data_IF_188235708337
#
_entry.id   IF_188235708337
#
_cell.length_a   1.000
_cell.length_b   1.000
_cell.length_c   1.000
_cell.angle_alpha   90.00
_cell.angle_beta   90.00
_cell.angle_gamma   90.00
#
_symmetry.space_group_name_H-M   'P 1'
#
loop_
_entity.id
_entity.type
_entity.pdbx_description
1 polymer ?
#
# COMPACT_ATOMS: atom_id res chain seq x y z
N UNK A 1 -36.82 -0.32 8.32
CA UNK A 1 -36.91 -0.11 7.25
C UNK A 1 -35.46 0.07 6.61
N UNK A 2 -34.27 0.05 7.59
CA UNK A 2 -33.27 0.47 7.39
C UNK A 2 -32.18 -0.85 6.85
N UNK A 3 -32.76 -1.55 7.35
CA UNK A 3 -31.91 -3.25 7.22
C UNK A 3 -32.35 -3.65 5.52
N UNK A 4 -33.09 -3.22 4.96
CA UNK A 4 -32.94 -3.70 3.23
C UNK A 4 -32.46 -3.12 2.30
N UNK A 5 -31.63 -2.22 2.23
CA UNK A 5 -30.78 -1.08 1.36
C UNK A 5 -29.53 -1.39 1.39
N UNK A 6 -29.17 -2.43 2.73
CA UNK A 6 -27.90 -2.38 2.50
C UNK A 6 -26.84 -3.24 1.35
N UNK A 7 -27.70 -4.35 1.23
CA UNK A 7 -27.13 -5.34 -0.16
C UNK A 7 -27.12 -4.88 -1.58
N UNK A 8 -28.29 -3.91 -1.50
CA UNK A 8 -28.85 -3.16 -2.47
C UNK A 8 -27.76 -2.26 -3.20
N UNK A 9 -27.14 -1.59 -2.48
CA UNK A 9 -25.73 -0.19 -2.33
C UNK A 9 -24.73 -1.35 -2.89
N UNK A 10 -24.63 -2.53 -2.17
CA UNK A 10 -23.35 -3.13 -2.27
C UNK A 10 -23.34 -3.81 -3.57
N UNK A 11 -24.57 -4.63 -4.39
CA UNK A 11 -24.83 -5.24 -5.56
C UNK A 11 -24.28 -3.75 -6.40
N UNK A 12 -24.87 -2.81 -6.30
CA UNK A 12 -25.13 -1.57 -7.61
C UNK A 12 -23.56 -1.12 -7.75
N UNK A 13 -22.78 -1.41 -6.62
CA UNK A 13 -21.08 -1.26 -6.74
C UNK A 13 -20.34 -2.24 -7.80
N UNK A 14 -20.88 -3.11 -8.22
CA UNK A 14 -20.10 -4.60 -8.69
C UNK A 14 -20.16 -4.50 -10.66
N UNK A 15 -20.94 -3.59 -10.93
CA UNK A 15 -21.80 -3.53 -12.63
C UNK A 15 -20.63 -2.43 -13.18
N UNK A 16 -19.37 -2.33 -12.79
CA UNK A 16 -18.25 -1.47 -13.53
C UNK A 16 -17.96 -2.31 -15.31
N UNK A 17 -18.53 -1.47 -15.95
CA UNK A 17 -18.30 -1.90 -17.57
C UNK A 17 -17.00 -1.92 -17.46
N UNK A 18 -15.94 -3.28 -18.02
CA UNK A 18 -15.00 -3.73 -18.62
C UNK A 18 -14.70 -2.44 -19.63
N UNK A 19 -13.86 -1.60 -19.85
CA UNK A 19 -13.24 -0.69 -20.51
C UNK A 19 -11.69 -1.18 -20.47
N UNK A 20 -11.31 -1.17 -21.36
CA UNK A 20 -9.74 -1.60 -21.89
C UNK A 20 -9.13 0.03 -21.07
N UNK A 21 -9.29 -0.26 -20.11
CA UNK A 21 -8.22 0.80 -19.21
C UNK A 21 -6.57 0.05 -18.73
N UNK A 22 -5.63 1.26 -19.30
CA UNK A 22 -4.29 1.38 -18.94
C UNK A 22 -4.34 0.03 -17.97
N UNK A 23 -3.78 -1.03 -17.99
CA UNK A 23 -3.61 -1.83 -16.52
C UNK A 23 -2.47 -1.50 -15.48
N UNK A 24 -1.90 -0.86 -15.87
CA UNK A 24 -0.55 -0.54 -15.13
C UNK A 24 -0.42 1.28 -14.49
N UNK A 25 -1.45 1.64 -14.85
CA UNK A 25 -1.62 3.15 -14.49
C UNK A 25 -1.27 3.42 -12.17
N UNK A 26 -1.99 2.65 -12.33
CA UNK A 26 -1.54 2.49 -10.43
C UNK A 26 -0.64 1.28 -9.74
N UNK A 27 0.14 0.72 -9.91
CA UNK A 27 0.81 -0.48 -9.56
C UNK A 27 1.55 -0.01 -8.85
N UNK A 28 2.39 0.99 -9.09
CA UNK A 28 3.42 1.39 -7.95
C UNK A 28 2.50 1.98 -6.58
N UNK A 29 1.32 1.99 -6.46
CA UNK A 29 0.39 2.19 -5.16
C UNK A 29 0.02 1.01 -5.02
N UNK A 30 0.14 -0.36 -5.72
CA UNK A 30 0.04 -1.72 -5.32
C UNK A 30 1.16 -2.27 -3.94
N UNK A 31 2.46 -1.69 -4.06
CA UNK A 31 3.42 -2.67 -3.37
C UNK A 31 3.48 -2.43 -1.87
N UNK A 32 2.45 -1.88 -1.57
CA UNK A 32 2.06 -1.70 0.43
C UNK A 32 3.40 -0.57 0.73
N UNK A 33 2.87 -0.52 1.84
CA UNK A 33 3.66 0.40 2.83
C UNK A 33 4.01 0.17 4.07
N UNK A 34 5.24 0.06 4.77
CA UNK A 34 5.96 -0.88 6.28
C UNK A 34 6.29 -1.91 5.98
N UNK A 35 7.39 -2.79 6.75
CA UNK A 35 7.69 -3.35 6.58
C UNK A 35 6.95 -4.63 7.41
N UNK A 36 6.41 -4.29 8.21
CA UNK A 36 5.38 -4.81 9.17
C UNK A 36 4.24 -5.72 8.38
N UNK A 37 3.64 -4.56 7.05
CA UNK A 37 2.37 -4.74 6.64
C UNK A 37 3.04 -5.92 5.67
N UNK A 38 4.04 -5.95 5.07
CA UNK A 38 4.67 -6.10 4.10
C UNK A 38 4.97 -8.27 4.59
N UNK A 39 5.43 -8.26 5.59
CA UNK A 39 5.99 -9.30 6.60
C UNK A 39 4.96 -9.96 6.69
N UNK A 40 3.26 -9.23 7.05
CA UNK A 40 2.09 -9.85 7.06
C UNK A 40 1.44 -10.38 5.84
N UNK A 41 1.52 -10.29 4.63
CA UNK A 41 1.24 -10.51 2.93
C UNK A 41 0.65 -9.60 2.70
N UNK A 42 0.91 -8.37 3.11
CA UNK A 42 -0.35 -7.56 2.67
C UNK A 42 -1.23 -7.32 3.88
N UNK A 43 -2.12 -8.39 4.18
CA UNK A 43 -3.21 -8.55 5.10
C UNK A 43 -3.32 -7.40 6.13
N UNK A 44 -3.41 -6.27 5.87
CA UNK A 44 -2.80 -5.66 6.75
C UNK A 44 -4.21 -4.43 6.89
N UNK A 45 -5.27 -4.18 6.23
CA UNK A 45 -6.58 -3.68 5.96
C UNK A 45 -6.96 -3.19 7.27
N UNK A 46 -7.25 -4.59 8.17
CA UNK A 46 -7.98 -4.51 9.61
C UNK A 46 -6.77 -4.35 10.89
N UNK A 47 -5.95 -4.36 10.30
CA UNK A 47 -5.09 -4.26 11.68
C UNK A 47 -4.38 -3.15 11.29
N UNK A 48 -4.55 -2.45 10.65
CA UNK A 48 -4.09 -0.54 10.46
C UNK A 48 -4.03 0.28 11.41
N UNK A 49 -3.05 -0.06 12.03
CA UNK A 49 -2.85 0.95 13.46
C UNK A 49 -2.70 2.25 13.95
N UNK A 50 -1.43 2.40 12.84
CA UNK A 50 -0.13 2.75 12.94
C UNK A 50 0.27 3.94 12.25
N UNK A 51 0.71 4.78 11.98
CA UNK A 51 0.87 5.81 10.78
C UNK A 51 0.70 5.20 9.42
N UNK A 52 0.91 3.98 8.78
CA UNK A 52 0.97 3.77 7.67
C UNK A 52 -0.80 3.51 7.18
N UNK A 53 -1.36 3.68 8.34
CA UNK A 53 -3.20 3.70 8.15
C UNK A 53 -3.51 4.43 6.79
N UNK A 54 -2.91 5.59 6.97
CA UNK A 54 -3.26 6.64 6.00
C UNK A 54 -3.34 6.00 4.64
N UNK A 55 -2.29 5.25 4.56
CA UNK A 55 -2.29 4.38 2.73
C UNK A 55 -3.40 3.15 2.71
N UNK A 56 -3.20 2.26 3.76
CA UNK A 56 -4.07 1.14 4.03
C UNK A 56 -5.31 1.31 4.36
N UNK A 57 -6.02 2.16 5.31
CA UNK A 57 -7.15 2.33 5.47
C UNK A 57 -7.18 3.36 6.38
N UNK A 58 -7.25 4.50 6.44
CA UNK A 58 -7.83 5.54 7.21
C UNK A 58 -8.50 5.68 8.58
N UNK A 59 -9.32 4.66 8.08
CA UNK A 59 -10.16 4.47 9.55
C UNK A 59 -9.53 3.44 10.66
N UNK A 60 -8.40 3.24 10.28
CA UNK A 60 -7.47 2.66 11.57
C UNK A 60 -6.89 3.82 11.93
N UNK A 61 -6.28 5.20 11.55
CA UNK A 61 -6.17 6.73 12.23
C UNK A 61 -6.79 6.54 13.99
N UNK A 62 -7.93 6.29 13.51
CA UNK A 62 -8.59 6.46 14.79
C UNK A 62 -8.15 6.00 16.02
N UNK A 63 -7.25 4.41 15.73
CA UNK A 63 -6.77 3.83 16.69
C UNK A 63 -5.07 4.61 17.67
N UNK A 64 -4.75 5.81 16.61
CA UNK A 64 -3.56 6.33 16.92
C UNK A 64 -3.82 7.05 18.40
N UNK A 65 -2.79 6.83 18.92
CA UNK A 65 -2.19 7.43 20.26
C UNK A 65 -1.12 8.30 19.82
N UNK A 66 -1.77 9.89 20.48
CA UNK A 66 -0.20 10.52 20.28
C UNK A 66 0.11 11.23 19.05
N UNK A 67 1.72 11.07 18.71
CA UNK A 67 1.99 11.75 17.37
C UNK A 67 2.96 10.35 16.91
N UNK A 68 3.15 9.91 15.80
CA UNK A 68 4.01 8.94 15.10
C UNK A 68 4.60 9.42 13.90
N UNK A 69 6.10 9.28 13.75
CA UNK A 69 6.52 9.28 12.37
C UNK A 69 6.96 7.71 11.80
N UNK A 70 7.02 7.31 10.53
CA UNK A 70 6.86 6.53 10.37
C UNK A 70 7.55 6.42 8.79
N UNK A 71 8.92 5.95 8.70
CA UNK A 71 10.23 5.38 7.72
C UNK A 71 9.95 4.21 6.97
N UNK A 72 9.66 3.57 5.60
CA UNK A 72 10.45 2.70 5.29
C UNK A 72 11.20 2.94 4.25
N UNK A 73 12.43 2.27 3.87
CA UNK A 73 12.95 1.84 2.77
C UNK A 73 12.76 0.66 2.05
N UNK A 74 12.76 -0.01 0.64
CA UNK A 74 12.52 -1.06 0.34
C UNK A 74 13.50 -1.43 -0.99
N UNK A 75 14.12 -2.19 -1.14
CA UNK A 75 14.78 -2.05 -2.51
C UNK A 75 14.13 -3.86 -3.03
N UNK A 76 13.57 -3.15 -4.24
CA UNK A 76 13.27 -4.82 -5.09
C UNK A 76 13.82 -5.01 -5.91
N UNK A 77 14.00 -6.31 -6.49
CA UNK A 77 15.02 -6.81 -7.61
C UNK A 77 16.26 -6.19 -7.77
N UNK A 78 17.03 -6.79 -6.55
CA UNK A 78 18.42 -6.42 -6.47
C UNK A 78 18.98 -5.01 -6.54
N UNK A 79 17.95 -4.10 -5.91
CA UNK A 79 18.15 -2.79 -6.14
C UNK A 79 17.24 -2.09 -7.35
N UNK A 80 17.11 -2.60 -8.24
CA UNK A 80 16.64 -2.12 -9.30
C UNK A 80 15.22 -0.82 -9.39
N UNK A 81 14.46 -1.13 -8.68
CA UNK A 81 13.68 -0.33 -8.01
C UNK A 81 13.41 -0.29 -6.58
N UNK A 82 13.72 1.31 -6.19
CA UNK A 82 13.73 1.66 -4.72
C UNK A 82 12.85 2.02 -4.40
N UNK A 83 11.78 1.98 -3.40
CA UNK A 83 10.54 2.91 -2.59
C UNK A 83 10.54 2.75 -1.45
N UNK A 84 10.37 4.59 -1.21
CA UNK A 84 10.19 5.15 0.31
C UNK A 84 8.83 5.10 0.71
N UNK A 85 8.82 5.58 1.74
CA UNK A 85 7.57 5.54 2.25
C UNK A 85 7.74 6.21 3.58
N UNK A 86 6.88 7.59 3.75
CA UNK A 86 7.39 8.43 5.09
C UNK A 86 5.65 8.55 5.58
N UNK A 87 5.77 8.80 6.46
CA UNK A 87 4.26 9.32 7.37
C UNK A 87 4.62 9.91 8.76
N UNK A 88 3.55 10.71 8.76
CA UNK A 88 3.40 12.11 9.81
C UNK A 88 1.89 11.74 10.27
N UNK A 89 1.76 11.41 11.53
CA UNK A 89 0.43 10.61 11.83
C UNK A 89 0.33 11.42 13.07
N UNK A 90 -0.83 11.68 13.59
CA UNK A 90 -1.33 12.22 14.93
C UNK A 90 -2.79 11.66 15.54
N UNK A 91 -2.86 11.73 16.62
CA UNK A 91 -4.34 11.52 17.26
C UNK A 91 -4.96 13.11 17.13
N UNK A 92 -6.41 13.48 17.57
CA UNK A 92 -7.00 14.56 17.46
C UNK A 92 -8.15 14.83 18.19
N UNK A 93 -8.69 15.72 18.57
CA UNK A 93 -10.38 15.96 18.90
C UNK A 93 -11.02 15.66 17.64
N UNK A 94 -11.35 16.57 16.89
CA UNK A 94 -12.69 16.44 15.66
C UNK A 94 -11.74 15.41 14.73
N UNK A 95 -11.17 15.33 14.44
CA UNK A 95 -10.47 13.97 13.79
C UNK A 95 -10.14 12.76 14.84
N UNK A 96 -10.30 12.00 14.91
CA UNK A 96 -9.69 10.77 16.11
C UNK A 96 -8.04 10.45 15.63
N UNK A 97 -7.77 10.26 14.28
CA UNK A 97 -6.26 10.40 13.74
C UNK A 97 -6.68 11.21 12.30
N UNK A 98 -4.91 11.39 12.01
CA UNK A 98 -5.02 12.35 10.94
C UNK A 98 -3.39 11.94 10.34
N UNK A 99 -2.94 11.97 9.19
CA UNK A 99 -2.47 11.22 8.74
C UNK A 99 -1.78 12.32 7.32
N UNK A 100 -0.49 12.58 7.30
CA UNK A 100 0.10 12.97 6.36
C UNK A 100 1.36 11.66 5.87
N UNK A 101 1.21 11.22 4.43
CA UNK A 101 1.74 10.19 4.35
C UNK A 101 2.46 9.97 2.59
N UNK A 102 3.90 10.18 2.26
CA UNK A 102 4.40 10.18 0.80
C UNK A 102 4.70 8.76 0.56
N UNK A 103 4.65 8.24 -0.66
CA UNK A 103 5.31 7.05 -1.32
C UNK A 103 5.97 7.49 -2.36
N UNK A 104 7.15 7.39 -2.07
CA UNK A 104 8.19 7.75 -3.63
C UNK A 104 8.85 5.77 -4.30
N UNK A 105 8.62 6.19 -5.51
CA UNK A 105 9.01 4.55 -6.32
C UNK A 105 10.09 5.11 -7.30
N UNK A 106 11.26 4.77 -7.38
CA UNK A 106 12.00 5.06 -8.29
C UNK A 106 13.02 4.19 -9.25
N UNK A 107 13.40 4.22 -10.38
CA UNK A 107 13.91 3.39 -10.88
C UNK A 107 15.21 4.49 -11.68
N UNK A 108 16.13 4.22 -11.29
CA UNK A 108 17.77 4.97 -11.93
C UNK A 108 18.07 4.16 -13.06
N UNK A 109 19.19 4.72 -13.49
CA UNK A 109 20.07 4.30 -14.57
C UNK A 109 19.10 3.75 -15.50
N UNK A 110 17.87 3.98 -16.25
CA UNK A 110 17.60 3.95 -17.57
C UNK A 110 18.59 4.03 -18.50
N UNK A 111 19.32 3.44 -19.03
CA UNK A 111 19.78 3.45 -20.51
C UNK A 111 19.66 3.82 -21.59
N UNK A 112 19.39 4.46 -22.20
CA UNK A 112 18.94 4.76 -23.59
C UNK A 112 20.11 4.44 -24.40
N UNK A 113 19.90 3.82 -25.64
CA UNK A 113 20.94 3.07 -26.37
C UNK A 113 20.62 3.79 -27.89
N UNK A 114 21.39 3.68 -28.75
CA UNK A 114 21.07 4.31 -30.22
C UNK A 114 22.29 3.67 -30.99
N UNK A 115 22.38 3.03 -32.11
CA UNK A 115 23.27 2.62 -33.47
C UNK A 115 23.97 4.15 -33.60
N UNK A 116 25.18 3.88 -33.53
CA UNK A 116 26.42 4.82 -34.39
C UNK A 116 25.70 5.09 -35.72
N UNK A 117 25.31 4.11 -36.67
CA UNK A 117 24.74 4.34 -37.59
C UNK A 117 23.42 3.35 -37.84
N UNK A 118 22.06 4.09 -37.84
CA UNK A 118 20.64 3.73 -37.63
C UNK A 118 19.96 3.35 -39.08
N UNK A 119 20.70 3.09 -39.82
CA UNK A 119 20.73 2.42 -41.53
C UNK A 119 21.29 1.19 -41.83
N UNK A 120 21.80 1.16 -40.96
CA UNK A 120 22.16 -0.43 -40.64
C UNK A 120 22.10 -1.42 -39.44
N UNK A 121 21.58 -2.70 -39.59
CA UNK A 121 21.38 -3.99 -38.38
C UNK A 121 22.53 -3.51 -37.63
N UNK A 122 21.99 -4.06 -36.38
CA UNK A 122 23.12 -4.21 -35.43
C UNK A 122 24.10 -5.37 -35.51
N UNK A 123 25.34 -4.86 -35.48
CA UNK A 123 26.82 -5.68 -35.78
C UNK A 123 27.87 -5.72 -34.80
N UNK A 124 28.74 -6.48 -35.06
CA UNK A 124 30.05 -6.18 -34.62
C UNK A 124 30.31 -4.56 -34.54
N UNK A 125 30.35 -4.38 -35.60
CA UNK A 125 30.65 -3.09 -35.96
C UNK A 125 29.80 -1.66 -35.66
N UNK A 126 28.76 -2.23 -35.79
CA UNK A 126 27.71 -1.43 -35.37
C UNK A 126 26.62 -1.49 -33.94
N UNK A 127 27.66 -1.48 -33.15
CA UNK A 127 26.75 -1.86 -31.47
C UNK A 127 25.90 -0.79 -30.92
N UNK A 128 24.81 -1.16 -30.51
CA UNK A 128 24.09 0.11 -29.43
C UNK A 128 24.94 0.60 -28.20
N UNK A 129 25.15 2.01 -28.40
CA UNK A 129 26.16 2.44 -27.33
C UNK A 129 24.84 3.47 -26.53
N UNK A 130 24.93 3.54 -25.24
CA UNK A 130 24.36 4.60 -24.05
C UNK A 130 24.09 5.76 -24.70
N UNK A 131 23.34 6.58 -25.29
CA UNK A 131 22.66 8.15 -25.97
C UNK A 131 22.41 8.57 -24.48
N UNK A 132 21.96 8.21 -23.75
CA UNK A 132 21.65 9.01 -22.84
C UNK A 132 20.86 8.08 -21.40
N UNK A 133 21.23 8.84 -20.20
CA UNK A 133 20.56 8.00 -19.03
C UNK A 133 19.72 8.32 -18.14
N UNK A 134 18.23 8.18 -18.30
CA UNK A 134 17.14 8.87 -17.65
C UNK A 134 17.01 7.98 -16.17
N UNK A 135 16.10 8.76 -15.54
CA UNK A 135 15.16 7.84 -14.66
C UNK A 135 13.52 8.09 -14.82
N UNK A 136 13.36 7.26 -13.70
CA UNK A 136 11.85 7.28 -13.96
C UNK A 136 11.47 7.40 -12.43
N UNK A 137 10.40 8.39 -11.88
CA UNK A 137 9.71 8.20 -10.58
C UNK A 137 8.59 8.33 -10.23
N UNK A 138 7.68 7.69 -9.48
CA UNK A 138 6.19 7.76 -9.05
C UNK A 138 6.25 8.42 -7.66
N UNK A 139 5.35 9.22 -7.60
CA UNK A 139 5.37 9.96 -6.82
C UNK A 139 3.48 9.79 -6.03
N UNK A 140 3.32 9.67 -4.79
CA UNK A 140 1.75 10.16 -3.95
C UNK A 140 2.01 10.34 -2.78
N UNK A 141 1.37 11.49 -2.69
CA UNK A 141 0.72 12.34 -1.36
C UNK A 141 -0.51 11.74 -0.86
N UNK A 142 -0.84 11.43 0.18
CA UNK A 142 -2.06 11.32 0.96
C UNK A 142 -2.18 12.13 1.99
N UNK A 143 -3.04 12.43 2.27
CA UNK A 143 -3.96 13.44 3.32
C UNK A 143 -5.49 12.64 4.24
N UNK A 144 -4.97 12.64 5.18
CA UNK A 144 -6.00 11.59 5.57
C UNK A 144 -6.64 11.57 7.06
N UNK A 145 -7.46 11.28 7.32
CA UNK A 145 -8.38 11.41 8.52
C UNK A 145 -9.35 10.18 8.35
N UNK A 146 -9.81 10.26 10.05
CA UNK A 146 -10.73 9.06 10.53
C UNK A 146 -11.62 10.01 11.45
N UNK A 147 -12.69 9.40 11.38
CA UNK A 147 -13.97 9.92 12.84
C UNK A 147 -14.58 8.02 13.16
N UNK A 148 -14.08 8.07 14.55
CA UNK A 148 -14.96 7.37 15.12
C UNK A 148 -16.56 7.73 15.26
N UNK A 149 -17.26 6.51 15.09
CA UNK A 149 -18.92 6.43 14.91
C UNK A 149 -19.23 6.03 16.20
N UNK A 150 -19.47 6.43 17.61
CA UNK A 150 -19.88 5.46 18.70
C UNK A 150 -18.74 4.37 19.08
N UNK A 151 -18.53 3.39 19.62
CA UNK A 151 -17.70 2.21 20.07
C UNK A 151 -16.82 1.51 19.39
N UNK A 152 -17.47 0.97 18.64
CA UNK A 152 -17.12 0.71 17.32
C UNK A 152 -17.06 0.32 15.98
N UNK A 153 -17.57 1.34 15.22
CA UNK A 153 -17.35 1.69 14.13
C UNK A 153 -16.17 3.24 13.92
N UNK A 154 -15.26 3.16 12.95
CA UNK A 154 -14.58 4.27 12.91
C UNK A 154 -14.43 4.04 11.14
N UNK A 155 -14.77 5.21 10.82
CA UNK A 155 -14.56 5.99 9.52
C UNK A 155 -13.17 6.88 8.83
N UNK A 156 -12.83 6.71 7.49
CA UNK A 156 -11.37 6.97 7.55
C UNK A 156 -11.78 7.85 5.84
N UNK A 157 -11.31 8.71 6.07
CA UNK A 157 -11.06 9.37 4.09
C UNK A 157 -9.57 9.64 3.70
N UNK A 158 -9.41 9.30 2.83
CA UNK A 158 -7.66 10.12 2.25
C UNK A 158 -7.90 10.41 0.63
N UNK A 159 -7.54 11.59 0.91
CA UNK A 159 -7.65 11.86 -0.44
C UNK A 159 -5.63 11.59 -0.73
N UNK A 160 -5.78 11.60 -2.08
CA UNK A 160 -4.00 11.56 -2.98
C UNK A 160 -3.65 12.31 -4.38
N UNK A 161 -2.80 12.89 -4.15
CA UNK A 161 -2.10 13.58 -4.91
C UNK A 161 -0.99 12.82 -6.31
N UNK A 162 -0.93 12.69 -7.28
CA UNK A 162 -0.15 11.15 -7.51
C UNK A 162 0.48 12.44 -8.64
N UNK A 163 1.98 12.15 -9.09
CA UNK A 163 2.94 12.95 -9.89
C UNK A 163 3.96 11.62 -10.13
N UNK A 164 3.99 11.55 -11.68
CA UNK A 164 5.33 10.60 -12.32
C UNK A 164 5.53 11.26 -13.26
N UNK A 165 6.76 10.79 -13.12
CA UNK A 165 7.43 10.85 -14.24
C UNK A 165 8.55 9.89 -14.87
N UNK A 166 8.68 9.89 -16.24
CA UNK A 166 9.29 8.81 -16.91
C UNK A 166 9.85 9.38 -17.78
N UNK A 167 11.47 9.60 -18.12
CA UNK A 167 12.46 10.55 -18.46
C UNK A 167 11.97 11.43 -18.20
N UNK A 168 11.75 12.50 -19.48
CA UNK A 168 11.08 13.95 -19.66
C UNK A 168 9.76 13.72 -19.82
N UNK A 169 8.60 13.12 -19.76
CA UNK A 169 7.16 13.21 -19.73
C UNK A 169 6.82 12.82 -18.12
N UNK A 170 5.96 13.84 -17.65
CA UNK A 170 5.18 13.87 -16.62
C UNK A 170 3.63 13.73 -16.46
N UNK A 171 3.41 13.43 -15.40
CA UNK A 171 1.77 12.75 -15.17
C UNK A 171 1.34 13.06 -13.91
N UNK A 172 -0.13 13.73 -13.98
CA UNK A 172 -0.16 13.87 -12.84
C UNK A 172 -2.12 13.42 -12.38
N UNK A 173 -1.84 13.04 -10.97
CA UNK A 173 -3.28 12.38 -10.52
C UNK A 173 -4.05 12.95 -9.23
N UNK A 174 -4.98 12.86 -9.51
CA UNK A 174 -5.59 12.80 -7.88
C UNK A 174 -6.94 11.75 -7.36
N UNK A 175 -7.11 11.13 -6.21
CA UNK A 175 -7.93 10.52 -6.18
C UNK A 175 -7.93 10.22 -4.72
N UNK A 176 -9.27 9.62 -4.46
CA UNK A 176 -9.97 9.40 -3.27
C UNK A 176 -10.25 8.50 -3.16
N UNK A 177 -9.79 7.92 -1.11
CA UNK A 177 -10.25 6.73 -0.79
C UNK A 177 -10.61 6.44 0.56
N UNK A 178 -11.94 5.59 0.73
CA UNK A 178 -13.06 5.67 1.87
C UNK A 178 -12.55 4.26 2.29
N UNK A 179 -12.16 4.56 4.01
CA UNK A 179 -11.98 3.45 4.83
C UNK A 179 -13.00 3.25 5.97
N UNK A 180 -13.27 2.03 6.14
CA UNK A 180 -14.20 1.69 7.70
C UNK A 180 -13.59 0.62 8.11
N UNK A 181 -13.54 0.25 9.53
CA UNK A 181 -13.57 -0.54 10.71
C UNK A 181 -14.43 -0.53 11.60
N UNK A 182 -14.71 -1.90 11.78
CA UNK A 182 -15.53 -1.97 12.39
C UNK A 182 -15.22 -3.14 13.71
N UNK A 183 -15.21 -3.10 14.80
CA UNK A 183 -14.60 -3.80 15.94
C UNK A 183 -16.26 -4.69 16.66
N UNK A 184 -15.57 -5.98 16.15
CA UNK A 184 -17.07 -7.03 16.14
C UNK A 184 -17.35 -7.40 17.79
N UNK A 185 -15.89 -7.17 18.13
CA UNK A 185 -15.65 -7.74 19.89
C UNK A 185 -14.27 -7.60 20.24
N UNK A 186 -13.86 -7.42 21.50
CA UNK A 186 -12.15 -7.21 21.81
C UNK A 186 -11.42 -7.97 21.19
N UNK A 187 -11.69 -8.59 20.36
CA UNK A 187 -10.61 -9.89 19.40
C UNK A 187 -10.79 -9.40 18.58
N UNK A 188 -11.60 -9.63 17.70
CA UNK A 188 -12.18 -9.11 15.96
C UNK A 188 -12.57 -8.13 15.77
N UNK A 189 -11.73 -7.66 14.36
CA UNK A 189 -12.18 -6.46 13.35
C UNK A 189 -12.26 -6.48 12.44
N UNK A 190 -13.26 -6.07 11.51
CA UNK A 190 -13.56 -6.27 10.54
C UNK A 190 -13.10 -4.55 9.48
N UNK A 191 -12.73 -4.98 8.47
CA UNK A 191 -12.44 -3.94 7.41
C UNK A 191 -12.43 -3.76 6.09
N UNK A 192 -13.35 -2.42 5.52
CA UNK A 192 -13.33 -2.49 4.23
C UNK A 192 -12.22 -1.51 3.87
N UNK A 193 -11.53 -1.12 2.48
CA UNK A 193 -11.43 0.23 2.07
C UNK A 193 -11.59 0.20 0.46
N UNK A 194 -12.23 1.14 0.35
CA UNK A 194 -13.11 1.48 -1.41
C UNK A 194 -11.39 2.47 -1.89
N UNK A 195 -10.57 1.82 -2.43
CA UNK A 195 -9.70 3.03 -3.04
C UNK A 195 -9.92 3.35 -4.58
N UNK A 196 -9.29 4.75 -4.74
CA UNK A 196 -9.67 5.52 -5.80
C UNK A 196 -11.80 5.10 -6.31
N UNK A 197 -12.36 5.60 -5.37
CA UNK A 197 -13.74 5.35 -5.18
C UNK A 197 -13.87 6.61 -6.64
N UNK A 198 -13.62 7.70 -7.12
CA UNK A 198 -14.11 8.48 -8.19
C UNK A 198 -13.08 7.84 -9.22
N UNK A 199 -12.80 6.86 -9.51
CA UNK A 199 -11.91 6.41 -10.88
C UNK A 199 -10.46 7.75 -10.99
N UNK A 200 -9.12 7.85 -10.15
CA UNK A 200 -8.67 8.54 -10.34
C UNK A 200 -7.70 8.38 -11.42
N UNK A 201 -8.09 9.94 -12.17
CA UNK A 201 -7.60 10.02 -13.62
C UNK A 201 -5.64 10.26 -13.49
N UNK A 202 -5.20 9.91 -14.55
CA UNK A 202 -3.60 10.36 -14.64
C UNK A 202 -3.20 11.22 -15.86
N UNK A 203 -3.26 11.93 -15.63
CA UNK A 203 -3.32 13.48 -17.21
C UNK A 203 -1.93 13.79 -17.18
N UNK A 204 -0.78 12.81 -18.65
CA UNK A 204 0.23 12.89 -19.20
C UNK A 204 0.52 14.38 -19.59
N UNK A 205 1.31 14.87 -19.64
CA UNK A 205 1.87 16.26 -20.87
C UNK A 205 1.89 15.98 -22.45
N UNK A 206 1.63 14.59 -22.23
CA UNK A 206 1.39 14.77 -23.91
C UNK A 206 0.18 14.18 -24.61
N UNK A 207 -0.88 15.04 -23.79
CA UNK A 207 -2.09 14.93 -23.87
C UNK A 207 -3.10 13.57 -23.77
N UNK A 208 -2.28 12.39 -23.33
CA UNK A 208 -2.75 10.85 -23.19
C UNK A 208 -3.62 11.30 -21.67
N UNK A 209 -4.01 10.16 -21.42
CA UNK A 209 -4.69 10.03 -19.72
C UNK A 209 -4.94 8.49 -19.83
N UNK A 210 -4.84 7.46 -18.28
CA UNK A 210 -4.65 6.78 -18.02
C UNK A 210 -5.68 6.54 -16.84
N UNK A 211 -6.14 6.05 -16.40
CA UNK A 211 -7.12 5.92 -15.15
C UNK A 211 -6.91 4.46 -13.96
N UNK A 212 -6.93 4.87 -13.16
CA UNK A 212 -6.89 3.84 -11.74
C UNK A 212 -8.13 3.87 -11.34
N UNK A 213 -8.65 2.07 -11.70
CA UNK A 213 -10.15 2.19 -11.21
C UNK A 213 -9.78 1.66 -10.03
N UNK A 214 -11.73 1.56 -9.50
CA UNK A 214 -12.07 1.22 -7.87
C UNK A 214 -11.27 0.04 -7.89
N UNK A 215 -11.17 -0.14 -6.77
CA UNK A 215 -10.89 -1.23 -5.88
C UNK A 215 -11.32 -1.63 -4.22
N UNK A 216 -11.86 -2.84 -4.23
CA UNK A 216 -12.43 -2.70 -2.79
C UNK A 216 -11.35 -4.19 -1.89
N UNK A 217 -10.88 -3.47 -1.47
CA UNK A 217 -10.06 -3.99 -0.29
C UNK A 217 -11.31 -4.35 1.26
N UNK A 218 -10.94 -6.14 1.41
CA UNK A 218 -11.50 -6.26 2.41
C UNK A 218 -10.60 -7.16 3.57
N UNK A 219 -10.85 -7.03 4.58
CA UNK A 219 -9.91 -7.55 6.02
C UNK A 219 -10.75 -8.17 7.13
N UNK A 220 -10.10 -9.20 7.87
CA UNK A 220 -10.65 -9.16 9.23
C UNK A 220 -8.96 -9.67 9.96
N UNK A 221 -8.84 -9.28 11.32
CA UNK A 221 -8.14 -9.60 12.16
C UNK A 221 -8.34 -10.22 13.55
N UNK A 222 -7.78 -11.12 14.02
CA UNK A 222 -8.65 -12.21 15.02
C UNK A 222 -7.25 -11.91 16.06
N UNK A 223 -7.32 -11.06 17.36
CA UNK A 223 -6.17 -10.89 18.23
C UNK A 223 -6.64 -12.09 19.44
N UNK A 224 -5.73 -12.57 20.16
CA UNK A 224 -5.47 -13.19 21.09
C UNK A 224 -4.54 -13.40 22.14
N UNK A 225 -4.22 -13.92 23.29
CA UNK A 225 -3.17 -13.81 23.97
C UNK A 225 -2.94 -15.36 23.92
N UNK A 226 -1.44 -15.30 23.72
CA UNK A 226 -1.02 -16.75 23.82
C UNK A 226 0.74 -16.65 24.48
N UNK A 227 0.99 -17.81 24.73
CA UNK A 227 2.30 -17.45 26.01
C UNK A 227 2.64 -16.39 26.23
N UNK A 228 1.92 -15.89 26.61
CA UNK A 228 2.04 -14.50 27.72
C UNK A 228 2.38 -13.32 26.51
N UNK A 229 2.36 -13.71 25.57
CA UNK A 229 2.51 -12.51 24.31
C UNK A 229 1.27 -12.44 23.61
N UNK A 230 0.81 -11.44 22.79
CA UNK A 230 -0.55 -11.29 21.56
C UNK A 230 0.09 -12.15 20.11
N UNK A 231 -1.19 -12.78 20.33
CA UNK A 231 -1.13 -13.24 18.63
C UNK A 231 -2.17 -12.18 17.97
N UNK A 232 -2.05 -12.52 16.67
CA UNK A 232 -3.27 -11.96 15.59
C UNK A 232 -3.00 -12.10 14.75
N UNK A 233 -4.16 -12.81 14.26
CA UNK A 233 -4.48 -14.06 12.83
C UNK A 233 -5.25 -12.65 11.97
N UNK A 234 -4.99 -12.54 10.99
CA UNK A 234 -4.91 -11.45 9.51
C UNK A 234 -5.50 -11.96 8.30
N UNK A 235 -6.55 -12.30 7.56
CA UNK A 235 -6.61 -12.48 6.32
C UNK A 235 -7.70 -11.13 5.63
N UNK A 236 -7.07 -11.19 4.19
CA UNK A 236 -7.66 -9.77 3.48
C UNK A 236 -7.62 -10.47 1.87
N UNK A 237 -8.44 -9.68 0.95
CA UNK A 237 -8.75 -9.54 0.13
C UNK A 237 -8.83 -8.34 -1.06
N UNK A 238 -8.79 -8.24 -1.87
CA UNK A 238 -8.75 -7.37 -3.16
C UNK A 238 -9.58 -7.71 -3.94
N UNK A 239 -10.46 -7.22 -4.97
CA UNK A 239 -11.41 -7.23 -5.62
C UNK A 239 -11.58 -5.81 -6.64
N UNK A 240 -12.03 -5.73 -7.69
CA UNK A 240 -11.64 -4.53 -8.48
C UNK A 240 -9.87 -3.98 -8.89
N UNK A 241 -10.40 -2.80 -9.07
CA UNK A 241 -8.43 -2.31 -9.85
C UNK A 241 -8.09 -2.72 -11.28
N UNK A 242 -6.64 -3.03 -11.43
CA UNK A 242 -6.12 -3.30 -12.66
C UNK A 242 -6.04 -4.65 -12.41
N UNK A 243 -6.26 -5.40 -11.84
CA UNK A 243 -6.25 -6.79 -11.43
C UNK A 243 -6.50 -7.45 -12.76
N UNK A 244 -5.61 -8.03 -13.44
CA UNK A 244 -5.30 -8.70 -14.84
C UNK A 244 -6.12 -10.19 -14.44
N UNK A 245 -6.38 -11.08 -13.37
CA UNK A 245 -6.67 -11.95 -13.38
C UNK A 245 -8.42 -12.16 -12.69
N UNK A 246 -8.91 -13.07 -13.20
CA UNK A 246 -10.02 -13.39 -12.70
C UNK A 246 -10.45 -14.07 -11.15
N UNK A 247 -8.98 -14.69 -10.51
CA UNK A 247 -9.00 -14.57 -9.21
C UNK A 247 -8.90 -13.77 -8.33
N UNK A 248 -9.65 -13.73 -6.55
CA UNK A 248 -10.04 -13.15 -6.04
C UNK A 248 -8.64 -13.56 -5.29
N UNK A 249 -7.50 -12.56 -5.08
CA UNK A 249 -5.94 -12.96 -4.32
C UNK A 249 -6.77 -13.21 -2.56
N UNK A 250 -6.23 -13.95 -2.12
CA UNK A 250 -6.35 -13.84 -0.61
C UNK A 250 -4.58 -13.53 0.13
N UNK A 251 -4.84 -12.76 0.87
CA UNK A 251 -3.84 -12.59 2.04
C UNK A 251 -3.86 -13.17 3.32
N UNK A 252 -2.89 -13.76 3.51
CA UNK A 252 -2.64 -13.85 4.97
C UNK A 252 -1.93 -13.65 5.83
N UNK A 253 -2.15 -13.14 6.94
CA UNK A 253 -0.72 -13.06 8.11
C UNK A 253 -0.77 -13.12 9.57
N UNK A 254 0.54 -13.58 9.76
CA UNK A 254 0.23 -14.02 11.58
C UNK A 254 1.01 -13.23 12.69
N UNK A 255 0.84 -13.00 13.36
CA UNK A 255 1.67 -12.00 14.35
C UNK A 255 1.95 -12.50 15.66
N UNK A 256 3.07 -12.26 16.04
CA UNK A 256 2.75 -12.63 17.66
C UNK A 256 4.01 -11.64 18.42
N UNK A 257 3.65 -10.69 19.11
CA UNK A 257 4.12 -9.56 19.84
C UNK A 257 4.62 -10.51 20.99
N UNK A 258 5.66 -9.96 21.65
CA UNK A 258 6.28 -10.59 23.30
C UNK A 258 7.09 -9.69 24.05
N UNK A 259 6.97 -8.79 24.46
CA UNK A 259 8.01 -7.63 25.38
C UNK A 259 7.71 -6.65 24.22
N UNK A 260 9.09 -6.89 23.44
CA UNK A 260 10.67 -6.05 22.97
C UNK A 260 10.48 -6.38 21.58
N UNK A 261 9.94 -7.68 21.22
CA UNK A 261 9.85 -8.52 19.71
C UNK A 261 8.79 -8.78 19.48
N UNK A 262 8.70 -8.79 17.71
CA UNK A 262 7.48 -9.23 17.11
C UNK A 262 7.83 -10.32 15.90
N UNK A 263 7.53 -11.41 15.99
CA UNK A 263 7.50 -12.35 14.72
C UNK A 263 6.23 -12.05 13.83
N UNK A 264 6.70 -12.51 12.80
CA UNK A 264 5.79 -12.18 11.69
C UNK A 264 5.92 -13.18 10.28
N UNK A 265 4.67 -13.82 10.13
CA UNK A 265 4.47 -14.20 8.60
C UNK A 265 3.55 -14.26 7.78
N UNK A 266 3.69 -14.01 6.67
CA UNK A 266 2.62 -13.73 5.94
C UNK A 266 2.18 -14.83 4.42
N UNK A 267 1.63 -14.37 3.94
CA UNK A 267 1.69 -14.81 2.33
C UNK A 267 0.98 -14.17 1.41
N UNK A 268 1.17 -13.27 0.42
CA UNK A 268 0.70 -12.59 -0.13
C UNK A 268 0.61 -13.06 -1.54
N UNK A 269 -1.20 -13.38 -2.29
CA UNK A 269 -1.05 -14.30 -3.02
C UNK A 269 -0.35 -15.54 -3.60
N UNK A 270 -0.06 -16.42 -2.71
CA UNK A 270 0.71 -17.36 -2.59
C UNK A 270 2.14 -17.77 -2.20
N UNK A 271 2.69 -16.18 -2.26
CA UNK A 271 4.13 -16.15 -2.09
C UNK A 271 4.80 -15.61 -0.14
N UNK A 272 5.43 -16.49 -0.21
CA UNK A 272 5.81 -16.10 1.45
C UNK A 272 6.41 -14.72 1.70
N UNK A 273 6.33 -14.42 3.22
CA UNK A 273 6.69 -13.27 3.46
C UNK A 273 7.00 -13.23 4.88
N UNK A 274 8.09 -12.86 5.71
CA UNK A 274 8.78 -13.07 7.09
C UNK A 274 9.32 -11.88 7.56
N UNK A 275 8.89 -11.36 8.94
CA UNK A 275 9.70 -10.36 9.60
C UNK A 275 9.92 -10.41 10.86
N UNK A 276 10.73 -9.56 11.43
CA UNK A 276 11.11 -9.26 12.44
C UNK A 276 10.86 -7.83 13.03
N UNK A 277 9.73 -7.79 14.29
CA UNK A 277 10.08 -6.23 14.35
C UNK A 277 10.99 -6.24 16.09
N UNK A 278 11.56 -5.05 16.42
CA UNK A 278 12.08 -4.95 17.74
C UNK A 278 11.75 -3.45 18.13
N UNK A 279 11.17 -3.72 20.03
CA UNK A 279 10.98 -2.22 20.21
C UNK A 279 11.87 -1.67 21.32
N UNK A 280 13.29 -1.19 20.71
CA UNK A 280 14.17 -1.40 21.69
C UNK A 280 13.98 -0.32 22.57
N UNK A 281 13.33 0.77 22.59
CA UNK A 281 12.57 1.80 23.56
C UNK A 281 11.16 1.87 22.97
N UNK A 282 10.67 2.50 24.31
CA UNK A 282 9.21 2.70 24.54
C UNK A 282 8.34 3.75 22.91
N UNK A 283 9.53 4.33 22.70
CA UNK A 283 8.48 4.95 21.62
C UNK A 283 9.63 5.03 20.07
N UNK A 284 10.12 3.88 20.07
CA UNK A 284 10.92 3.44 18.87
C UNK A 284 10.71 2.03 18.48
N UNK A 285 10.09 1.80 17.35
CA UNK A 285 9.68 0.41 16.83
C UNK A 285 10.47 0.37 15.44
N UNK A 286 11.86 -0.54 15.15
CA UNK A 286 12.03 -0.81 13.95
C UNK A 286 11.78 -1.92 13.54
N UNK A 287 11.39 -2.82 12.11
CA UNK A 287 11.00 -3.39 11.79
C UNK A 287 11.56 -3.98 10.01
N UNK A 288 11.50 -4.94 10.32
CA UNK A 288 12.45 -5.81 8.85
C UNK A 288 11.62 -7.21 8.08
N UNK A 289 11.59 -6.82 7.01
CA UNK A 289 10.77 -8.18 6.38
C UNK A 289 11.52 -8.36 5.21
N UNK A 290 11.34 -9.40 5.12
CA UNK A 290 11.56 -10.58 4.24
C UNK A 290 10.44 -11.19 3.13
N UNK A 291 10.13 -10.76 1.73
CA UNK A 291 9.38 -11.35 0.54
C UNK A 291 10.07 -12.11 -0.47
N UNK A 292 9.34 -13.27 -0.19
CA UNK A 292 10.30 -14.28 -1.31
C UNK A 292 9.17 -14.13 -2.42
N UNK A 293 10.20 -14.19 -3.58
CA UNK A 293 9.42 -14.16 -5.12
C UNK A 293 9.87 -15.61 -5.84
N UNK A 294 8.68 -15.84 -7.18
CA UNK A 294 9.44 -17.00 -7.70
C UNK A 294 9.97 -16.93 -8.52
N UNK A 295 10.53 -15.87 -9.51
CA UNK A 295 10.80 -15.29 -10.70
C UNK A 295 12.06 -14.86 -10.14
N UNK A 296 12.13 -13.45 -9.63
CA UNK A 296 13.20 -12.30 -9.40
C UNK A 296 13.42 -12.79 -7.33
N UNK A 297 14.42 -12.04 -7.36
CA UNK A 297 14.82 -12.10 -6.02
C UNK A 297 14.42 -11.67 -5.34
N UNK A 298 14.52 -11.64 -3.84
CA UNK A 298 13.63 -11.59 -2.62
C UNK A 298 14.14 -9.46 -2.75
N UNK A 299 13.09 -9.26 -2.04
CA UNK A 299 12.94 -8.01 -1.78
C UNK A 299 12.87 -7.84 -0.47
N UNK A 300 13.59 -6.76 0.44
CA UNK A 300 14.20 -6.40 1.50
C UNK A 300 13.37 -5.09 1.62
N UNK A 301 12.57 -4.77 3.29
CA UNK A 301 11.90 -3.68 3.51
C UNK A 301 12.74 -3.58 5.29
N UNK A 302 12.72 -2.26 5.65
CA UNK A 302 13.17 -1.66 6.99
C UNK A 302 12.69 -0.63 6.78
N UNK A 303 12.08 -0.84 8.01
CA UNK A 303 10.94 0.41 8.74
C UNK A 303 11.55 1.19 10.51
N UNK A 304 11.31 1.90 10.35
CA UNK A 304 11.33 2.72 11.43
C UNK A 304 10.07 3.76 11.83
N UNK A 305 9.41 3.51 13.36
CA UNK A 305 8.59 4.03 13.70
C UNK A 305 8.82 4.68 15.05
N UNK A 306 8.39 5.67 15.00
CA UNK A 306 8.71 6.84 16.03
C UNK A 306 7.47 7.57 16.59
N UNK A 307 7.31 7.08 18.41
CA UNK A 307 6.14 7.60 19.21
C UNK A 307 6.21 8.86 19.84
N UNK A 308 5.35 9.57 19.84
CA UNK A 308 6.06 10.84 20.90
C UNK A 308 4.48 11.82 21.43
#
# INVERSE_FOLDING_TARGET
>A
MLKSLFPLALALLLTGAAHAASRYAGEFLGLGAGARSAALGSAYVALADDATAGYWNAAGLSALSGRQVHLTHSEHFSGLIQRDFVAVARSGRLLHGMALSLVRMGIDDIHFTELPDPLQSPSTDNRPRIASTEQSADYALYLSGSRRLGARLSLGLSAKAIYRQVASINAYGFGLDLGMRYQLSPQIALAANVRDITTTPIVWDTDSSDRIQPSLLLGAAYAIPIAGGQTTALLSTRSGGDTATADVPLNAGLEYCHHYIALRAGLEEGRQAFGLGLTPYRNLDLDLAYLQHDALEATYQLSASFRF
#
